data_IF_997784457692
#
_entry.id   IF_997784457692
#
_cell.length_a   1.000
_cell.length_b   1.000
_cell.length_c   1.000
_cell.angle_alpha   90.00
_cell.angle_beta   90.00
_cell.angle_gamma   90.00
#
_symmetry.space_group_name_H-M   'P 1'
#
loop_
_entity.id
_entity.type
_entity.pdbx_description
1 polymer ?
#
# COMPACT_ATOMS: atom_id res chain seq x y z
N UNK A 1 -26.89 18.73 23.90
CA UNK A 1 -28.08 18.67 24.29
C UNK A 1 -28.89 19.66 23.35
N UNK A 2 -30.59 19.69 23.13
CA UNK A 2 -31.18 20.79 22.93
C UNK A 2 -32.63 21.07 23.83
N UNK A 3 -32.47 21.67 24.36
CA UNK A 3 -33.57 22.07 25.40
C UNK A 3 -34.37 23.13 24.73
N UNK A 4 -35.47 23.39 25.16
CA UNK A 4 -36.74 24.16 25.12
C UNK A 4 -37.67 24.61 25.65
N UNK A 5 -38.48 25.25 25.44
CA UNK A 5 -40.02 25.55 26.19
C UNK A 5 -41.39 25.26 25.12
N UNK A 6 -42.47 25.21 25.59
CA UNK A 6 -43.57 24.98 25.39
C UNK A 6 -44.79 25.66 26.01
N UNK A 7 -46.01 25.47 25.70
CA UNK A 7 -47.12 25.97 26.41
C UNK A 7 -47.67 24.85 27.32
N UNK A 8 -48.17 25.24 28.53
CA UNK A 8 -48.67 24.11 28.98
C UNK A 8 -49.99 23.38 28.40
N UNK A 9 -50.47 23.67 27.30
CA UNK A 9 -51.76 22.73 26.37
C UNK A 9 -50.84 22.04 25.79
N UNK A 10 -49.35 22.09 25.66
CA UNK A 10 -48.72 20.92 24.70
C UNK A 10 -49.10 19.55 25.21
N UNK A 11 -49.50 18.58 24.99
CA UNK A 11 -49.66 17.28 24.91
C UNK A 11 -48.08 16.20 24.08
N UNK A 12 -47.72 16.80 23.41
CA UNK A 12 -46.62 16.26 22.47
C UNK A 12 -45.74 16.97 21.90
N UNK A 13 -43.81 16.59 21.70
CA UNK A 13 -43.23 17.73 20.97
C UNK A 13 -42.81 16.72 20.05
N UNK A 14 -42.62 17.28 18.63
CA UNK A 14 -42.41 16.06 17.75
C UNK A 14 -40.80 17.12 17.02
N UNK A 15 -40.20 16.24 16.63
CA UNK A 15 -39.01 16.49 15.84
C UNK A 15 -38.38 16.10 14.69
N UNK A 16 -38.20 16.91 13.88
CA UNK A 16 -38.40 16.26 12.57
C UNK A 16 -36.87 16.37 12.32
N UNK A 17 -36.00 15.29 11.85
CA UNK A 17 -34.81 15.45 11.97
C UNK A 17 -34.10 15.50 10.04
N UNK A 18 -33.90 16.17 9.43
CA UNK A 18 -33.51 17.07 7.90
C UNK A 18 -32.00 16.54 7.86
N UNK A 19 -31.30 15.80 7.24
CA UNK A 19 -30.20 15.21 7.19
C UNK A 19 -29.80 14.38 5.76
N UNK A 20 -28.86 15.00 5.25
CA UNK A 20 -28.71 14.91 3.50
C UNK A 20 -30.41 14.75 2.96
N UNK A 21 -31.58 15.38 2.79
CA UNK A 21 -32.73 15.51 2.25
C UNK A 21 -33.31 14.46 2.79
N UNK A 22 -33.20 13.62 4.11
CA UNK A 22 -33.94 12.83 4.18
C UNK A 22 -34.47 13.29 5.61
N UNK A 23 -36.19 13.26 5.60
CA UNK A 23 -36.72 13.37 6.98
C UNK A 23 -37.08 12.62 8.23
N UNK A 24 -36.59 12.46 9.25
CA UNK A 24 -36.67 11.35 10.18
C UNK A 24 -37.60 12.41 10.86
N UNK A 25 -39.15 11.97 10.86
CA UNK A 25 -39.93 12.72 12.14
C UNK A 25 -39.91 11.70 13.47
N UNK A 26 -39.92 12.28 14.57
CA UNK A 26 -39.63 11.52 16.54
C UNK A 26 -40.12 12.29 17.25
N UNK A 27 -41.29 11.71 18.12
CA UNK A 27 -42.05 12.40 19.20
C UNK A 27 -41.43 12.01 20.43
N UNK A 28 -41.06 12.84 21.31
CA UNK A 28 -39.90 13.10 22.20
C UNK A 28 -40.69 11.93 23.28
N UNK A 29 -40.62 10.65 23.70
CA UNK A 29 -41.14 10.12 24.59
C UNK A 29 -40.79 10.39 25.79
N UNK A 30 -40.10 11.14 26.33
CA UNK A 30 -39.67 11.87 27.63
C UNK A 30 -40.45 13.20 28.20
N UNK A 31 -40.96 13.41 26.81
CA UNK A 31 -41.77 14.72 27.65
C UNK A 31 -43.41 14.46 28.27
N UNK A 32 -43.31 14.87 28.88
CA UNK A 32 -44.87 14.92 30.08
C UNK A 32 -45.92 16.10 29.50
N UNK A 33 -47.02 15.43 28.96
CA UNK A 33 -48.23 16.60 28.57
C UNK A 33 -48.23 17.24 29.72
N UNK A 34 -48.32 18.28 29.46
CA UNK A 34 -48.33 19.72 30.13
C UNK A 34 -47.13 20.24 30.49
N UNK A 35 -46.18 19.84 30.65
CA UNK A 35 -44.56 19.99 30.49
C UNK A 35 -44.12 21.44 30.05
N UNK A 36 -43.69 21.94 30.55
CA UNK A 36 -43.22 23.55 29.43
C UNK A 36 -41.46 23.41 29.41
N UNK A 37 -41.11 22.67 29.64
CA UNK A 37 -39.80 22.25 29.31
C UNK A 37 -39.99 20.45 28.98
N UNK A 38 -38.91 21.04 27.38
CA UNK A 38 -38.33 20.00 26.72
C UNK A 38 -36.74 19.49 26.71
N UNK A 39 -36.40 18.59 26.38
CA UNK A 39 -35.07 18.03 25.49
C UNK A 39 -34.96 16.79 24.41
N UNK A 40 -33.99 17.50 23.84
CA UNK A 40 -33.69 16.32 22.73
C UNK A 40 -32.38 16.05 22.26
N UNK A 41 -31.77 14.86 22.30
CA UNK A 41 -30.35 14.51 22.65
C UNK A 41 -29.93 14.63 20.74
N UNK A 42 -28.97 15.45 20.41
CA UNK A 42 -28.18 15.37 19.50
C UNK A 42 -26.92 14.72 19.64
N UNK A 43 -26.36 13.90 18.67
CA UNK A 43 -25.51 13.14 19.23
C UNK A 43 -25.35 12.00 17.88
N UNK A 44 -24.26 12.14 17.26
CA UNK A 44 -23.46 10.90 16.20
C UNK A 44 -23.83 9.54 16.26
N UNK A 45 -23.90 9.39 18.01
CA UNK A 45 -24.39 7.69 18.33
C UNK A 45 -25.36 6.96 17.96
N UNK A 46 -26.44 8.19 18.07
CA UNK A 46 -28.03 8.10 17.52
C UNK A 46 -28.12 8.39 16.05
N UNK A 47 -27.25 8.65 15.34
CA UNK A 47 -26.61 8.93 13.76
C UNK A 47 -28.02 9.54 13.34
N UNK A 48 -28.33 11.04 14.76
CA UNK A 48 -29.43 12.52 14.09
C UNK A 48 -28.36 13.17 14.09
N UNK A 49 -26.92 13.07 13.88
CA UNK A 49 -25.87 14.24 13.47
C UNK A 49 -24.62 13.90 12.98
N UNK A 50 -24.69 14.42 11.42
CA UNK A 50 -23.45 13.44 10.69
C UNK A 50 -22.63 15.37 10.34
N UNK A 51 -21.69 14.79 9.83
CA UNK A 51 -20.71 15.73 9.16
C UNK A 51 -21.43 16.86 8.67
N UNK A 52 -21.14 17.94 8.82
CA UNK A 52 -21.76 18.88 7.67
C UNK A 52 -22.88 19.86 8.07
N UNK A 53 -23.77 19.85 7.80
CA UNK A 53 -25.50 20.72 8.09
C UNK A 53 -26.44 19.91 8.44
N UNK A 54 -26.69 19.79 9.73
CA UNK A 54 -27.67 19.35 10.23
C UNK A 54 -29.00 20.32 9.87
N UNK A 55 -30.24 19.93 10.10
CA UNK A 55 -31.85 20.66 10.51
C UNK A 55 -32.78 20.13 11.23
N UNK A 56 -33.25 20.73 11.88
CA UNK A 56 -34.11 20.11 13.22
C UNK A 56 -35.26 20.79 13.57
N UNK A 57 -36.28 20.85 13.07
CA UNK A 57 -37.99 20.96 13.16
C UNK A 57 -38.38 20.80 14.00
N UNK A 58 -38.85 21.49 15.41
CA UNK A 58 -39.69 21.06 16.52
C UNK A 58 -40.77 21.90 16.19
N UNK A 59 -42.02 21.11 16.41
CA UNK A 59 -43.80 21.43 16.57
C UNK A 59 -43.66 21.02 17.95
N UNK A 60 -44.47 21.61 18.53
CA UNK A 60 -46.12 21.28 20.08
C UNK A 60 -47.08 21.23 18.95
N UNK A 61 -47.44 19.86 19.78
CA UNK A 61 -48.91 19.41 19.67
C UNK A 61 -49.96 19.41 20.84
N UNK A 62 -50.83 19.95 20.40
CA UNK A 62 -51.95 20.50 21.55
C UNK A 62 -52.86 18.80 21.93
N UNK A 63 -53.53 18.84 22.78
CA UNK A 63 -54.14 17.62 22.95
C UNK A 63 -55.46 17.16 22.25
N UNK A 64 -55.67 18.44 21.20
CA UNK A 64 -56.65 18.53 20.13
C UNK A 64 -56.02 17.93 18.93
N UNK A 65 -54.58 17.61 19.31
CA UNK A 65 -53.80 17.55 17.64
C UNK A 65 -53.64 19.01 17.36
N UNK A 66 -53.83 19.81 17.15
CA UNK A 66 -53.47 20.90 16.80
C UNK A 66 -52.00 21.20 16.94
N UNK A 67 -51.12 21.57 15.77
CA UNK A 67 -49.55 22.18 15.72
C UNK A 67 -49.49 23.61 15.81
N UNK A 68 -48.05 23.62 16.49
CA UNK A 68 -48.08 25.14 16.84
C UNK A 68 -46.84 25.40 15.45
N UNK A 69 -46.62 26.75 15.54
CA UNK A 69 -45.61 26.79 14.43
C UNK A 69 -44.44 26.53 14.93
N UNK A 70 -43.65 25.56 13.67
CA UNK A 70 -42.31 25.03 13.84
C UNK A 70 -41.18 26.47 13.99
N UNK A 71 -40.18 25.50 14.61
CA UNK A 71 -38.89 26.02 15.26
C UNK A 71 -37.56 25.27 14.32
N UNK A 72 -37.09 26.06 13.48
CA UNK A 72 -35.98 25.29 12.93
C UNK A 72 -34.58 25.23 14.14
N UNK A 73 -33.45 24.48 13.78
CA UNK A 73 -32.51 24.74 14.71
C UNK A 73 -31.34 24.24 13.22
N UNK A 74 -30.50 25.01 12.94
CA UNK A 74 -29.59 24.49 12.12
C UNK A 74 -28.33 24.17 12.59
N UNK A 75 -27.66 23.03 12.78
CA UNK A 75 -26.05 22.84 13.35
C UNK A 75 -25.26 22.13 12.37
N UNK A 76 -24.40 23.20 12.20
CA UNK A 76 -22.94 22.72 11.23
C UNK A 76 -22.01 21.72 12.39
N UNK A 77 -21.93 20.46 11.85
CA UNK A 77 -21.26 19.49 12.91
C UNK A 77 -19.91 19.03 11.77
N UNK A 78 -19.20 20.12 12.53
CA UNK A 78 -17.48 19.43 12.12
C UNK A 78 -16.95 18.07 12.61
N UNK A 79 -17.12 17.12 12.31
CA UNK A 79 -16.40 15.90 13.18
C UNK A 79 -15.39 16.31 13.18
N UNK A 80 -15.07 15.70 14.50
CA UNK A 80 -13.23 16.04 14.68
C UNK A 80 -12.17 14.96 13.92
N UNK A 81 -11.39 15.33 12.84
CA UNK A 81 -10.58 14.08 12.74
C UNK A 81 -9.93 13.42 13.61
N UNK A 82 -9.88 11.80 13.82
CA UNK A 82 -9.56 11.09 14.60
C UNK A 82 -7.77 11.69 14.34
N UNK A 83 -6.99 11.63 15.39
CA UNK A 83 -5.75 11.94 15.75
C UNK A 83 -5.14 11.01 14.94
N UNK A 84 -3.93 11.36 14.20
CA UNK A 84 -3.12 10.67 12.99
C UNK A 84 -2.10 9.37 14.31
N UNK A 85 -2.38 7.65 13.70
CA UNK A 85 -1.51 7.10 14.24
C UNK A 85 0.01 7.35 13.76
N UNK A 86 0.69 8.35 14.17
CA UNK A 86 2.48 8.50 13.68
C UNK A 86 3.38 7.38 14.59
N UNK A 87 2.68 5.77 14.68
CA UNK A 87 3.36 4.71 15.29
C UNK A 87 4.36 4.55 14.16
N UNK A 88 5.53 3.64 13.96
CA UNK A 88 5.88 3.30 13.16
C UNK A 88 5.43 2.45 12.27
N UNK A 89 5.98 2.62 10.60
CA UNK A 89 5.37 1.91 9.62
C UNK A 89 5.93 0.15 9.62
N UNK A 90 5.37 -0.28 8.95
CA UNK A 90 5.97 -1.63 8.86
C UNK A 90 5.75 -2.20 7.90
N UNK A 91 6.91 -2.98 7.36
CA UNK A 91 7.47 -4.07 6.61
C UNK A 91 6.78 -5.16 6.79
N UNK A 92 6.08 -5.61 5.48
CA UNK A 92 5.16 -7.03 5.77
C UNK A 92 5.66 -7.87 5.00
N UNK A 93 5.86 -7.82 3.51
CA UNK A 93 6.76 -8.44 2.58
C UNK A 93 7.52 -8.15 1.29
N UNK A 94 8.36 -9.04 1.29
CA UNK A 94 9.31 -8.66 -0.17
C UNK A 94 8.92 -9.13 -1.37
N UNK A 95 8.14 -9.14 -2.76
CA UNK A 95 7.68 -9.83 -3.65
C UNK A 95 6.54 -11.10 -3.28
N UNK A 96 6.12 -10.49 -2.11
CA UNK A 96 4.96 -11.40 -1.44
C UNK A 96 5.50 -12.25 -0.58
N UNK A 97 6.42 -12.32 -0.58
CA UNK A 97 6.96 -13.46 0.33
C UNK A 97 8.00 -12.43 2.12
N UNK A 98 8.53 -13.51 2.60
CA UNK A 98 9.33 -12.92 3.86
C UNK A 98 10.38 -12.59 3.95
N UNK A 99 11.13 -12.99 2.86
CA UNK A 99 13.27 -12.98 2.52
C UNK A 99 13.06 -11.52 2.08
N UNK A 100 13.76 -10.78 2.67
CA UNK A 100 14.67 -10.33 1.83
C UNK A 100 15.84 -9.84 1.13
N UNK A 101 16.00 -11.56 0.82
CA UNK A 101 17.04 -11.58 -0.37
C UNK A 101 16.42 -11.71 -1.34
N UNK A 102 16.93 -11.38 -2.71
CA UNK A 102 16.36 -11.71 -4.24
C UNK A 102 17.87 -11.89 -4.78
N UNK A 103 17.89 -12.74 -5.85
CA UNK A 103 18.25 -12.65 -7.11
C UNK A 103 17.83 -12.24 -8.14
N UNK A 104 16.54 -11.25 -8.33
CA UNK A 104 16.18 -10.58 -9.38
C UNK A 104 16.42 -9.14 -9.56
N UNK A 105 15.80 -8.57 -10.63
CA UNK A 105 16.42 -6.91 -10.57
C UNK A 105 15.27 -5.91 -10.13
N UNK A 106 14.18 -6.77 -9.74
CA UNK A 106 13.15 -5.75 -9.11
C UNK A 106 12.70 -6.67 -7.69
N UNK A 107 12.39 -5.62 -6.40
CA UNK A 107 11.95 -6.17 -5.30
C UNK A 107 10.38 -5.23 -5.17
N UNK A 108 9.27 -5.73 -5.14
CA UNK A 108 8.36 -4.76 -4.44
C UNK A 108 8.12 -5.31 -3.11
N UNK A 109 8.47 -4.19 -2.24
CA UNK A 109 8.42 -4.23 -0.99
C UNK A 109 6.78 -3.59 -0.34
N UNK A 110 6.11 -4.48 0.49
CA UNK A 110 4.93 -4.34 0.84
C UNK A 110 4.42 -3.46 2.59
N UNK A 111 4.23 -3.11 2.61
CA UNK A 111 4.10 -2.64 4.11
C UNK A 111 2.77 -1.90 4.55
N UNK A 112 2.34 -1.66 6.43
CA UNK A 112 1.86 -1.06 6.77
C UNK A 112 2.30 0.56 7.45
N UNK A 113 1.06 1.00 7.33
CA UNK A 113 1.02 2.04 8.28
C UNK A 113 0.18 2.63 8.86
N UNK A 114 -0.20 3.37 10.54
CA UNK A 114 -1.19 4.04 10.93
C UNK A 114 -1.88 4.68 9.49
N UNK A 115 -3.40 5.05 10.60
CA UNK A 115 -4.48 5.83 10.14
C UNK A 115 -3.97 7.35 10.10
N UNK A 116 -4.81 8.20 9.50
CA UNK A 116 -3.72 9.65 9.53
C UNK A 116 -2.91 9.88 8.54
N UNK A 117 -2.47 9.01 7.81
CA UNK A 117 -1.07 9.37 7.09
C UNK A 117 -1.86 9.79 5.53
N UNK A 118 -0.97 10.64 5.06
CA UNK A 118 -1.13 11.30 3.61
C UNK A 118 -0.27 11.08 3.10
N UNK A 119 0.79 11.19 3.15
CA UNK A 119 2.02 11.03 2.58
C UNK A 119 3.10 9.75 3.32
N UNK A 120 3.92 8.95 2.43
CA UNK A 120 4.61 8.23 2.62
C UNK A 120 6.06 8.01 1.78
N UNK A 121 6.83 8.07 2.70
CA UNK A 121 8.22 8.21 1.83
C UNK A 121 9.52 6.60 1.97
N UNK A 122 10.06 7.04 1.62
CA UNK A 122 11.15 5.36 1.04
C UNK A 122 12.54 6.65 0.97
N UNK A 123 13.20 6.86 1.36
CA UNK A 123 14.58 7.33 1.31
C UNK A 123 14.66 8.62 1.10
N UNK A 124 13.56 9.48 1.46
CA UNK A 124 12.79 11.02 1.33
C UNK A 124 12.18 10.79 -0.19
N UNK A 125 11.99 9.69 -1.22
CA UNK A 125 11.40 9.81 -2.30
C UNK A 125 9.54 9.58 -1.96
N UNK A 126 9.35 10.63 -2.39
CA UNK A 126 7.34 10.70 -2.37
C UNK A 126 7.04 8.97 -2.71
N UNK A 127 6.21 8.16 -1.83
CA UNK A 127 5.24 7.00 -2.58
C UNK A 127 4.16 7.80 -3.37
N UNK A 128 3.89 7.91 -4.79
CA UNK A 128 2.97 8.63 -5.09
C UNK A 128 1.54 8.17 -5.82
N UNK A 129 1.79 6.49 -5.27
CA UNK A 129 0.91 5.71 -5.24
C UNK A 129 0.26 5.13 -4.55
N UNK A 130 0.89 5.95 -2.91
CA UNK A 130 0.02 5.89 -1.36
C UNK A 130 -1.26 6.60 -1.88
N UNK A 131 -2.66 5.78 -1.32
CA UNK A 131 -3.37 6.31 -1.24
C UNK A 131 -3.59 6.84 0.16
N UNK A 132 -4.29 8.29 0.52
CA UNK A 132 -4.12 8.82 2.07
C UNK A 132 -4.87 8.08 2.81
N UNK A 133 -4.78 7.80 3.32
CA UNK A 133 -5.37 6.78 5.08
C UNK A 133 -5.80 5.52 4.59
N UNK A 134 -5.02 4.92 3.67
CA UNK A 134 -5.43 3.06 3.22
C UNK A 134 -4.39 2.60 4.31
N UNK A 135 -3.86 2.80 4.65
CA UNK A 135 -3.44 2.11 5.84
C UNK A 135 -2.27 0.99 5.59
N UNK A 136 -1.82 1.31 4.03
CA UNK A 136 -0.87 0.39 3.16
C UNK A 136 -0.20 1.43 2.33
N UNK A 137 0.86 0.29 1.92
CA UNK A 137 2.12 1.14 0.93
C UNK A 137 2.82 0.24 0.81
N UNK A 138 3.01 0.78 -1.07
CA UNK A 138 4.15 -0.23 -1.91
C UNK A 138 5.40 0.77 -2.15
N UNK A 139 6.50 -0.53 -1.90
CA UNK A 139 7.79 0.88 -3.04
C UNK A 139 8.03 -0.59 -3.89
N UNK A 140 9.36 -0.14 -4.70
CA UNK A 140 9.41 -0.73 -5.88
C UNK A 140 11.15 -0.72 -5.89
N UNK A 141 11.88 -1.55 -5.28
CA UNK A 141 13.71 -1.28 -5.27
C UNK A 141 13.33 -1.97 -7.02
N UNK A 142 14.57 -1.32 -7.69
CA UNK A 142 14.77 -1.92 -8.66
C UNK A 142 16.37 -1.16 -9.61
N UNK A 143 17.38 -2.41 -9.83
CA UNK A 143 18.05 -1.64 -10.73
C UNK A 143 18.03 -0.97 -11.88
N UNK A 144 17.26 -1.27 -12.87
CA UNK A 144 17.27 0.10 -13.47
C UNK A 144 16.77 1.55 -12.95
N UNK A 145 15.99 1.49 -11.70
CA UNK A 145 16.39 2.59 -11.68
C UNK A 145 17.08 3.69 -10.34
N UNK A 146 18.43 2.34 -10.41
CA UNK A 146 19.25 2.44 -9.57
C UNK A 146 19.19 2.80 -8.14
N UNK A 147 18.07 2.54 -7.51
CA UNK A 147 17.54 2.19 -6.17
C UNK A 147 17.84 0.82 -5.34
N UNK A 148 18.30 0.02 -5.75
CA UNK A 148 18.43 -1.21 -5.73
C UNK A 148 20.09 -1.84 -6.28
N UNK A 149 20.63 -2.32 -5.72
CA UNK A 149 22.38 -2.36 -6.34
C UNK A 149 22.61 -4.04 -5.76
N UNK A 150 23.64 -4.74 -6.22
CA UNK A 150 24.12 -5.54 -5.87
C UNK A 150 25.17 -5.87 -4.32
N UNK A 151 24.86 -6.88 -3.66
CA UNK A 151 25.06 -7.13 -2.09
C UNK A 151 23.62 -6.32 -1.45
N UNK A 152 23.93 -5.66 -0.11
CA UNK A 152 22.90 -5.33 0.90
C UNK A 152 23.10 -3.45 0.50
N UNK A 153 21.50 -3.29 0.42
CA UNK A 153 20.84 -2.03 0.09
C UNK A 153 19.76 -1.58 1.24
N UNK A 154 20.38 -0.61 2.41
CA UNK A 154 19.36 0.01 3.20
C UNK A 154 18.41 0.96 3.12
N UNK A 155 17.41 1.09 3.37
CA UNK A 155 16.19 1.79 3.24
C UNK A 155 15.66 2.37 4.47
N UNK A 156 15.05 3.41 4.71
CA UNK A 156 14.06 4.36 5.70
C UNK A 156 12.69 4.41 5.38
N UNK A 157 11.55 4.28 5.93
CA UNK A 157 10.46 4.43 5.36
C UNK A 157 9.44 5.56 6.60
N UNK A 158 8.77 6.07 6.52
CA UNK A 158 7.95 6.78 7.33
C UNK A 158 6.55 7.72 6.45
N UNK A 159 6.06 8.27 7.51
CA UNK A 159 4.57 8.55 7.10
C UNK A 159 4.72 10.07 7.71
N UNK A 160 3.93 10.88 6.87
CA UNK A 160 3.44 12.52 7.43
C UNK A 160 1.55 12.56 7.32
N UNK A 161 1.43 12.77 8.65
CA UNK A 161 0.02 13.68 8.55
C UNK A 161 -0.14 14.87 7.61
N UNK A 162 -1.74 15.25 7.68
CA UNK A 162 -1.76 16.04 7.36
C UNK A 162 -1.41 17.14 7.39
N UNK A 163 -0.88 17.65 9.16
CA UNK A 163 -0.23 18.82 9.47
C UNK A 163 1.12 18.82 9.29
N UNK A 164 1.91 17.20 8.51
CA UNK A 164 2.89 17.34 8.86
C UNK A 164 3.85 17.01 9.17
N UNK A 165 3.09 16.34 10.52
CA UNK A 165 4.02 15.17 11.49
C UNK A 165 4.63 14.09 11.00
N UNK A 166 5.70 13.74 11.28
CA UNK A 166 6.02 12.45 10.81
C UNK A 166 6.03 11.29 11.63
N UNK A 167 5.80 10.20 10.82
CA UNK A 167 6.16 8.71 12.32
C UNK A 167 7.21 8.95 12.79
N UNK A 168 7.29 7.78 13.35
CA UNK A 168 8.68 7.16 13.82
C UNK A 168 8.85 6.35 12.68
N UNK A 169 10.24 6.38 12.06
CA UNK A 169 10.93 5.77 11.02
C UNK A 169 11.50 4.34 11.05
N UNK A 170 11.21 3.60 10.49
CA UNK A 170 11.11 2.22 10.41
C UNK A 170 12.60 2.06 9.42
N UNK A 171 13.28 1.21 9.36
CA UNK A 171 14.37 0.83 8.41
C UNK A 171 14.56 -0.79 7.89
N UNK A 172 14.90 -0.93 6.98
CA UNK A 172 14.66 -2.46 6.19
C UNK A 172 15.32 -2.41 5.36
N UNK A 173 16.36 -3.81 5.18
CA UNK A 173 17.04 -3.66 3.98
C UNK A 173 16.52 -5.28 2.44
N UNK A 174 17.09 -5.03 1.87
CA UNK A 174 17.04 -5.88 0.77
C UNK A 174 18.18 -6.30 0.21
N UNK A 175 18.62 -7.84 0.23
CA UNK A 175 20.41 -8.16 0.01
C UNK A 175 20.07 -9.04 -1.35
N UNK A 176 20.36 -8.04 -2.93
CA UNK A 176 20.68 -8.70 -3.65
C UNK A 176 21.60 -9.43 -4.05
N UNK A 177 21.32 -10.64 -4.24
CA UNK A 177 22.43 -12.02 -4.66
C UNK A 177 23.14 -11.89 -5.83
N UNK A 178 24.31 -11.81 -6.37
CA UNK A 178 25.07 -11.88 -7.44
C UNK A 178 24.52 -13.28 -7.97
N UNK A 179 24.16 -13.28 -8.77
CA UNK A 179 23.96 -15.17 -9.56
C UNK A 179 25.32 -15.71 -9.44
N UNK A 180 25.47 -16.51 -8.73
CA UNK A 180 26.97 -17.39 -8.78
C UNK A 180 26.86 -17.37 -10.35
N UNK A 181 27.81 -17.24 -11.01
CA UNK A 181 28.75 -17.56 -12.23
C UNK A 181 28.76 -18.79 -12.43
N UNK A 182 28.21 -20.08 -12.80
CA UNK A 182 28.43 -21.43 -12.78
C UNK A 182 29.47 -21.64 -13.86
N UNK A 183 30.83 -21.79 -13.43
CA UNK A 183 31.90 -21.68 -13.92
C UNK A 183 31.21 -22.73 -15.16
N UNK A 184 31.68 -21.86 -16.78
CA UNK A 184 31.42 -22.67 -17.97
C UNK A 184 31.74 -23.86 -17.65
N UNK A 185 31.36 -25.30 -18.31
CA UNK A 185 31.64 -26.50 -18.16
C UNK A 185 33.26 -25.98 -19.17
N UNK A 186 34.23 -26.72 -18.10
CA UNK A 186 35.81 -26.46 -19.05
C UNK A 186 35.45 -27.28 -20.15
N UNK A 187 35.74 -26.09 -21.20
CA UNK A 187 35.78 -26.63 -22.72
C UNK A 187 36.82 -28.26 -22.55
N UNK A 188 35.27 -29.39 -23.03
CA UNK A 188 36.36 -30.42 -23.48
C UNK A 188 37.39 -30.31 -24.82
N UNK A 189 38.82 -30.65 -23.88
CA UNK A 189 40.07 -30.53 -24.79
C UNK A 189 39.48 -30.87 -26.04
N UNK A 190 40.07 -30.57 -27.02
CA UNK A 190 39.66 -30.99 -28.78
C UNK A 190 40.01 -32.56 -28.75
N UNK A 191 39.39 -33.42 -29.09
CA UNK A 191 39.69 -34.62 -29.74
C UNK A 191 41.32 -34.88 -29.98
N UNK A 192 42.22 -35.44 -29.50
CA UNK A 192 43.17 -36.15 -29.62
C UNK A 192 43.33 -36.06 -30.85
N UNK A 193 44.38 -35.57 -31.95
CA UNK A 193 44.84 -35.61 -33.16
C UNK A 193 45.89 -37.07 -33.20
N UNK A 194 45.04 -38.13 -34.30
CA UNK A 194 45.25 -39.66 -34.34
C UNK A 194 46.93 -39.95 -34.34
N UNK A 195 47.34 -40.71 -32.96
CA UNK A 195 48.67 -40.44 -33.10
C UNK A 195 49.23 -41.52 -34.77
N UNK A 196 50.03 -40.55 -35.36
CA UNK A 196 50.77 -41.22 -36.64
C UNK A 196 51.52 -42.30 -36.04
N UNK A 197 51.41 -43.68 -36.53
CA UNK A 197 52.25 -45.01 -36.12
C UNK A 197 53.53 -44.89 -36.56
N UNK A 198 54.35 -44.54 -36.28
CA UNK A 198 55.85 -44.80 -36.64
C UNK A 198 56.17 -46.37 -37.39
N UNK A 199 56.16 -46.98 -38.70
CA UNK A 199 56.44 -48.14 -38.82
C UNK A 199 57.88 -48.52 -38.46
N UNK A 200 58.04 -49.20 -38.07
CA UNK A 200 59.31 -49.54 -37.75
C UNK A 200 60.63 -49.74 -39.33
N UNK A 201 61.51 -49.79 -38.94
CA UNK A 201 62.53 -49.39 -40.08
C UNK A 201 63.19 -50.94 -40.33
N UNK A 202 62.26 -51.29 -41.54
CA UNK A 202 63.25 -52.24 -42.04
C UNK A 202 64.58 -52.66 -42.35
N UNK A 203 65.28 -53.79 -42.35
CA UNK A 203 66.95 -53.82 -42.65
C UNK A 203 67.44 -53.63 -44.17
N UNK A 204 68.35 -52.78 -44.60
CA UNK A 204 68.76 -52.72 -45.90
C UNK A 204 69.14 -53.73 -46.51
N UNK A 205 68.38 -54.57 -48.01
CA UNK A 205 68.93 -55.40 -48.48
C UNK A 205 70.42 -54.87 -49.55
N UNK A 206 70.55 -56.08 -49.37
CA UNK A 206 72.33 -56.03 -50.07
C UNK A 206 72.17 -55.62 -51.71
N UNK A 207 73.73 -54.78 -52.74
CA UNK A 207 73.60 -54.42 -53.19
C UNK A 207 73.32 -56.21 -54.14
N UNK A 208 72.92 -55.57 -55.49
CA UNK A 208 73.27 -55.97 -57.10
C UNK A 208 72.86 -55.26 -58.29
N UNK A 209 73.33 -55.58 -59.02
CA UNK A 209 74.81 -54.94 -60.12
C UNK A 209 74.15 -54.11 -61.19
N UNK A 210 74.85 -53.45 -61.46
CA UNK A 210 75.33 -52.45 -63.14
C UNK A 210 74.47 -53.08 -64.10
N UNK A 211 73.71 -52.54 -64.46
CA UNK A 211 74.03 -52.71 -66.10
C UNK A 211 72.72 -51.53 -66.65
N UNK A 212 73.38 -50.65 -67.81
CA UNK A 212 73.46 -50.19 -69.41
C UNK A 212 72.26 -50.29 -69.67
N UNK A 213 72.26 -49.13 -70.60
CA UNK A 213 71.54 -49.09 -71.72
C UNK A 213 70.62 -47.83 -72.22
N UNK A 214 70.73 -47.37 -73.21
CA UNK A 214 70.16 -45.72 -73.10
C UNK A 214 69.36 -45.66 -74.04
N UNK A 215 68.68 -44.50 -74.38
CA UNK A 215 68.42 -43.24 -75.24
C UNK A 215 67.02 -43.69 -75.53
N UNK A 216 65.98 -42.64 -76.28
CA UNK A 216 66.10 -41.47 -77.14
C UNK A 216 65.28 -40.55 -76.96
N UNK A 217 64.78 -39.56 -77.26
CA UNK A 217 64.23 -38.16 -77.29
C UNK A 217 63.16 -38.12 -78.05
N UNK A 218 61.97 -37.25 -78.18
CA UNK A 218 61.66 -36.80 -79.24
C UNK A 218 60.49 -36.11 -78.60
#
# INVERSE_FOLDING_TARGET
>A
TVTGTVARSTAQVEVTTNIDGKSSPYVLRKYQPGSTNWSYVVSANYQNLVPGENSYVFTAIGKDGVRSDATTLVLTYDKPAEPADLSAPKVVSFNGGSSSETTEDAVKVDGTVGKGIVKMYVDDFLLTKYVANSGVWSYYARTTYGNLKDGVNEYSVYGLDVDGNKTKITKFTITKKTPEVMPAPASAPPPAEPAVQSTPTQPAPAPEPTSSGPRPPL
#
